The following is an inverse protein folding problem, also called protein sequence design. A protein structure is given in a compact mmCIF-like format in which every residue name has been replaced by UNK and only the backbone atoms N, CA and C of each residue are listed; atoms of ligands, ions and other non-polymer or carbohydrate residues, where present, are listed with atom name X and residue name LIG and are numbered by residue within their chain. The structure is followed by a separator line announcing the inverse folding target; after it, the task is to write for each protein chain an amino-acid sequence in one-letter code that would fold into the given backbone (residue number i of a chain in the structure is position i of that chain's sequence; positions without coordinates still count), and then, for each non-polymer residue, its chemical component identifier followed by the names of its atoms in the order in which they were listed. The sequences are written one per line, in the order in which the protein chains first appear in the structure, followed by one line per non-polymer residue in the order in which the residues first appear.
data_IF_077400764382
#
_entry.id   IF_077400764382
#
_cell.length_a   1.000
_cell.length_b   1.000
_cell.length_c   1.000
_cell.angle_alpha   90.00
_cell.angle_beta   90.00
_cell.angle_gamma   90.00
#
_symmetry.space_group_name_H-M   'P 1'
#
loop_
_entity.id
_entity.type
_entity.pdbx_description
1 polymer ?
#
# COMPACT_ATOMS: atom_id res chain seq x y z
N UNK A 1 13.38 -24.91 -5.98
CA UNK A 1 13.86 -24.06 -4.40
C UNK A 1 14.81 -23.26 -5.63
N UNK A 2 14.49 -22.08 -5.82
CA UNK A 2 15.43 -21.28 -5.67
C UNK A 2 14.90 -19.71 -5.35
N UNK A 3 14.97 -19.42 -4.58
CA UNK A 3 14.76 -18.16 -4.25
C UNK A 3 15.99 -18.00 -3.91
N UNK A 4 16.95 -17.51 -4.81
CA UNK A 4 18.35 -16.81 -4.57
C UNK A 4 18.07 -15.78 -3.89
N UNK A 5 19.77 -15.70 -2.69
CA UNK A 5 19.45 -14.66 -2.09
C UNK A 5 19.34 -13.61 -2.46
N UNK A 6 19.57 -13.11 -3.64
CA UNK A 6 19.40 -11.74 -4.71
C UNK A 6 18.33 -11.10 -4.62
N UNK A 7 17.74 -11.82 -4.56
CA UNK A 7 15.84 -11.06 -5.10
C UNK A 7 15.32 -10.60 -3.74
N UNK A 8 15.71 -11.60 -2.22
CA UNK A 8 15.55 -10.52 -1.50
C UNK A 8 16.12 -9.28 -1.13
N UNK A 9 17.54 -9.43 -1.48
CA UNK A 9 18.01 -7.63 -1.36
C UNK A 9 17.40 -6.89 -2.38
N UNK A 10 16.40 -7.08 -3.90
CA UNK A 10 15.63 -6.37 -4.42
C UNK A 10 14.62 -5.92 -3.75
N UNK A 11 14.27 -6.86 -3.83
CA UNK A 11 12.48 -6.65 -2.82
C UNK A 11 12.75 -5.75 -1.54
N UNK A 12 13.30 -6.22 -1.08
CA UNK A 12 13.32 -5.06 0.52
C UNK A 12 13.87 -3.95 0.35
N UNK A 13 15.20 -3.35 -0.68
CA UNK A 13 15.31 -1.89 -1.21
C UNK A 13 14.10 -1.59 -2.12
N UNK A 14 13.34 -2.10 -2.70
CA UNK A 14 12.30 -1.68 -3.47
C UNK A 14 11.35 -1.43 -2.23
N UNK A 15 10.84 -2.25 -1.82
CA UNK A 15 9.93 -1.86 -0.03
C UNK A 15 10.25 -0.43 0.74
N UNK A 16 12.06 -0.46 0.88
CA UNK A 16 11.98 0.88 1.24
C UNK A 16 11.94 2.07 0.80
N UNK A 17 12.46 2.36 -0.41
CA UNK A 17 12.34 2.79 -1.60
C UNK A 17 10.66 3.41 -2.20
N UNK A 18 9.84 2.98 -1.66
CA UNK A 18 8.51 3.18 -1.73
C UNK A 18 8.23 3.16 -0.56
N UNK A 19 8.33 2.87 0.70
CA UNK A 19 8.19 3.66 2.32
C UNK A 19 9.04 5.24 2.11
N UNK A 20 10.10 5.47 1.82
CA UNK A 20 10.39 6.71 1.39
C UNK A 20 10.03 7.31 0.80
N UNK A 21 9.21 6.88 -0.63
CA UNK A 21 8.52 7.34 -1.49
C UNK A 21 7.47 8.34 -0.83
N UNK A 22 6.48 7.29 -0.42
CA UNK A 22 4.81 7.58 0.25
C UNK A 22 5.37 8.56 1.58
N UNK A 23 6.08 8.63 2.44
CA UNK A 23 6.54 9.64 3.46
C UNK A 23 6.69 10.58 2.55
N UNK A 24 7.82 10.67 2.36
CA UNK A 24 8.49 12.06 1.57
C UNK A 24 7.27 12.83 0.87
N UNK A 25 6.57 11.95 0.21
CA UNK A 25 4.75 12.73 -0.77
C UNK A 25 3.65 13.25 0.32
N UNK A 26 3.73 12.14 1.49
CA UNK A 26 3.01 12.82 2.48
C UNK A 26 3.06 13.85 2.57
N UNK A 27 4.13 14.45 3.34
CA UNK A 27 4.86 15.72 3.53
C UNK A 27 4.92 16.39 2.59
N UNK A 28 4.86 16.06 1.61
CA UNK A 28 4.45 17.22 0.06
C UNK A 28 3.48 17.03 -0.05
N UNK A 29 2.29 16.28 0.19
CA UNK A 29 1.18 16.91 -0.08
C UNK A 29 0.40 17.48 1.38
N UNK A 30 0.63 17.85 2.24
CA UNK A 30 0.55 18.35 3.24
C UNK A 30 0.87 19.66 2.94
N UNK A 31 2.40 20.22 2.72
CA UNK A 31 2.90 21.04 2.47
C UNK A 31 2.63 22.06 1.28
N UNK A 32 1.59 21.11 0.41
CA UNK A 32 0.98 21.67 -1.22
C UNK A 32 -0.25 22.35 -0.99
N UNK A 33 -1.14 21.68 0.47
CA UNK A 33 -2.53 22.36 0.94
C UNK A 33 -2.09 23.42 1.39
N UNK A 34 -0.99 23.74 2.20
CA UNK A 34 -0.29 24.59 3.07
C UNK A 34 -0.26 25.87 2.10
N UNK A 35 0.31 25.59 1.58
CA UNK A 35 0.85 26.50 0.23
C UNK A 35 -0.29 27.17 -0.77
N UNK A 36 -1.27 26.14 -0.99
CA UNK A 36 -2.44 26.38 -1.79
C UNK A 36 -2.90 27.66 -1.34
N UNK A 37 -3.72 26.90 -0.02
CA UNK A 37 -4.79 27.51 1.00
C UNK A 37 -4.03 29.28 1.50
N UNK A 38 -2.32 29.63 1.37
CA UNK A 38 -1.87 30.69 1.38
C UNK A 38 -2.00 32.02 0.08
N UNK A 39 -1.86 30.92 -0.86
CA UNK A 39 -1.76 31.37 -2.51
C UNK A 39 -3.29 32.38 -2.66
N UNK A 40 -4.04 30.80 -2.75
CA UNK A 40 -5.53 31.22 -3.14
C UNK A 40 -5.87 32.38 -3.17
N UNK A 41 -5.88 33.00 -2.00
CA UNK A 41 -6.37 34.68 -1.67
C UNK A 41 -6.04 35.41 -2.43
N UNK A 42 -4.17 35.50 -2.61
CA UNK A 42 -4.20 36.27 -3.67
C UNK A 42 -4.25 36.14 -5.02
N UNK A 43 -4.54 34.66 -5.55
CA UNK A 43 -5.56 34.26 -6.69
C UNK A 43 -6.81 34.86 -6.73
N UNK A 44 -7.73 34.52 -5.74
CA UNK A 44 -8.70 35.51 -6.04
C UNK A 44 -8.98 36.94 -6.39
N UNK A 45 -8.09 37.39 -5.73
CA UNK A 45 -7.83 39.04 -5.53
C UNK A 45 -7.22 39.65 -7.01
N UNK A 46 -6.66 38.34 -8.16
CA UNK A 46 -6.78 39.17 -9.18
C UNK A 46 -7.78 39.02 -10.29
N UNK A 47 -8.85 38.53 -9.67
CA UNK A 47 -9.93 38.01 -10.77
C UNK A 47 -10.59 38.98 -10.39
N UNK A 48 -10.75 40.72 -10.08
CA UNK A 48 -11.90 41.54 -9.27
C UNK A 48 -12.84 40.72 -8.99
N UNK A 49 -13.04 39.59 -7.75
CA UNK A 49 -14.17 38.91 -8.04
C UNK A 49 -14.71 39.56 -6.72
N UNK A 50 -16.04 39.58 -6.84
CA UNK A 50 -17.23 40.14 -5.49
C UNK A 50 -16.58 39.45 -4.65
N UNK A 51 -16.85 40.59 -2.89
CA UNK A 51 -16.49 39.53 -1.38
C UNK A 51 -17.07 37.83 -1.34
N UNK A 52 -18.51 38.15 -1.74
CA UNK A 52 -19.35 36.83 -1.57
C UNK A 52 -18.54 36.01 -2.59
N UNK A 53 -18.28 36.21 -3.82
CA UNK A 53 -18.03 34.89 -5.16
C UNK A 53 -16.82 34.55 -4.58
N UNK A 54 -15.94 35.28 -4.07
CA UNK A 54 -14.45 35.08 -3.77
C UNK A 54 -14.22 34.08 -2.54
N UNK A 55 -15.27 33.93 -1.37
CA UNK A 55 -15.67 33.61 -0.43
C UNK A 55 -16.05 31.77 -0.93
N UNK A 56 -16.98 31.82 -1.51
CA UNK A 56 -17.48 30.69 -2.11
C UNK A 56 -16.45 29.98 -2.84
N UNK A 57 -16.00 31.08 -3.71
CA UNK A 57 -14.45 29.56 -4.66
C UNK A 57 -13.58 29.46 -3.35
N UNK A 58 -13.23 30.08 -2.52
CA UNK A 58 -11.83 29.75 -1.60
C UNK A 58 -13.02 28.44 -0.51
N UNK A 59 -14.05 28.23 -0.44
CA UNK A 59 -14.59 27.29 0.47
C UNK A 59 -14.68 25.86 -0.94
N UNK A 60 -15.04 26.14 -1.92
CA UNK A 60 -14.90 24.77 -2.80
C UNK A 60 -13.52 24.38 -3.34
N UNK A 61 -12.37 25.54 -3.37
CA UNK A 61 -11.37 24.62 -3.31
C UNK A 61 -10.49 24.32 -2.48
N UNK A 62 -10.75 24.76 -1.01
CA UNK A 62 -10.44 24.30 0.26
C UNK A 62 -10.74 22.85 0.28
N UNK A 63 -12.01 23.06 0.14
CA UNK A 63 -12.99 21.45 0.07
C UNK A 63 -12.24 20.77 -0.32
N UNK A 64 -12.07 20.69 -1.84
CA UNK A 64 -11.33 20.36 -3.43
C UNK A 64 -9.69 19.56 -3.02
N UNK A 65 -8.54 20.89 -2.13
CA UNK A 65 -7.69 20.24 -1.03
C UNK A 65 -7.75 19.43 -0.34
N UNK A 66 -8.39 19.18 0.32
CA UNK A 66 -9.17 18.25 1.38
C UNK A 66 -9.42 16.74 0.95
N UNK A 67 -10.02 17.19 -0.17
CA UNK A 67 -10.63 15.79 -0.93
C UNK A 67 -9.72 14.84 -1.45
N UNK A 68 -8.68 15.50 -1.82
CA UNK A 68 -7.06 15.00 -2.38
C UNK A 68 -6.46 14.36 -1.46
N UNK A 69 -6.36 14.77 0.07
CA UNK A 69 -5.07 14.30 1.09
C UNK A 69 -6.30 13.21 1.55
N UNK A 70 -7.44 12.87 1.84
CA UNK A 70 -8.55 12.30 1.97
C UNK A 70 -8.49 10.62 1.03
N UNK A 71 -8.54 11.59 -0.32
CA UNK A 71 -8.32 9.98 -0.97
C UNK A 71 -7.07 8.95 -1.36
N UNK A 72 -6.02 10.31 -1.12
CA UNK A 72 -4.49 9.71 -0.96
C UNK A 72 -4.59 8.44 -0.04
N UNK A 73 -4.94 9.00 1.35
CA UNK A 73 -4.74 8.46 2.55
C UNK A 73 -5.71 7.13 2.35
N UNK A 74 -6.85 7.10 1.75
CA UNK A 74 -7.90 6.12 1.55
C UNK A 74 -6.83 4.74 0.50
N UNK A 75 -6.40 5.74 -0.29
CA UNK A 75 -5.39 4.55 -1.15
C UNK A 75 -4.69 3.91 -0.70
N UNK A 76 -3.96 4.54 0.06
CA UNK A 76 -2.49 4.02 0.74
C UNK A 76 -3.11 2.90 1.89
N UNK A 77 -4.19 3.08 2.64
CA UNK A 77 -4.79 1.93 3.68
C UNK A 77 -5.62 1.10 3.13
N UNK A 78 -6.33 1.18 1.72
CA UNK A 78 -6.80 0.83 0.99
C UNK A 78 -6.06 -0.50 0.31
N UNK A 79 -4.90 -0.13 -0.07
CA UNK A 79 -3.02 -0.72 -0.62
C UNK A 79 -3.22 -1.33 0.82
N UNK A 80 -3.03 -1.57 1.59
CA UNK A 80 -2.55 -1.70 2.44
C UNK A 80 -3.66 -3.32 3.27
N UNK A 81 -4.80 -2.54 3.48
CA UNK A 81 -5.79 -3.78 3.72
C UNK A 81 -5.60 -4.41 3.17
N UNK A 82 -6.00 -4.53 1.08
CA UNK A 82 -5.84 -5.03 0.02
C UNK A 82 -4.58 -6.26 0.15
N UNK A 83 -3.88 -5.80 0.69
CA UNK A 83 -3.17 -6.46 -0.14
C UNK A 83 -2.74 -7.54 1.25
N UNK A 84 -2.80 -7.36 2.61
CA UNK A 84 -3.12 -8.16 3.69
C UNK A 84 -4.44 -9.35 3.63
N UNK A 85 -5.76 -8.43 3.01
CA UNK A 85 -6.57 -9.40 2.50
C UNK A 85 -6.34 -10.65 1.44
N UNK A 86 -6.05 -9.80 0.25
CA UNK A 86 -5.54 -11.16 -0.55
C UNK A 86 -4.34 -12.37 -0.43
N UNK A 87 -3.44 -11.75 0.56
CA UNK A 87 -2.50 -12.60 0.82
C UNK A 87 -3.25 -13.70 1.90
N UNK A 88 -3.59 -13.50 2.64
CA UNK A 88 -4.55 -14.13 3.80
C UNK A 88 -5.55 -15.48 2.56
N UNK A 89 -6.15 -14.49 1.94
CA UNK A 89 -7.01 -15.43 0.70
C UNK A 89 -6.46 -16.57 0.37
N UNK A 90 -5.46 -16.20 -0.65
CA UNK A 90 -4.29 -16.92 -0.94
C UNK A 90 -3.77 -17.91 -0.31
N UNK A 91 -3.09 -17.39 1.03
CA UNK A 91 -2.75 -18.63 1.70
C UNK A 91 -3.60 -19.98 2.06
N UNK A 92 -4.62 -19.16 2.26
CA UNK A 92 -5.87 -20.09 2.86
C UNK A 92 -6.07 -20.85 1.51
N UNK A 93 -6.25 -20.83 -0.04
CA UNK A 93 -5.94 -21.62 -0.91
C UNK A 93 -5.05 -22.98 -1.13
N UNK A 94 -3.86 -22.17 -0.55
CA UNK A 94 -2.31 -22.93 -0.55
C UNK A 94 -2.32 -23.96 0.19
N UNK A 95 -2.86 -23.74 1.60
CA UNK A 95 -2.80 -24.84 2.83
C UNK A 95 -3.88 -25.54 2.41
N UNK A 96 -4.51 -25.49 1.66
CA UNK A 96 -5.93 -26.78 1.11
C UNK A 96 -4.61 -27.75 0.58
N UNK A 97 -4.38 -27.46 -0.08
CA UNK A 97 -3.40 -28.05 -1.21
C UNK A 97 -2.21 -28.97 -0.62
N UNK A 98 -2.04 -27.98 0.63
CA UNK A 98 -0.70 -28.85 1.31
C UNK A 98 -1.44 -29.12 2.34
N UNK A 99 -2.37 -29.63 2.90
CA UNK A 99 -3.09 -30.23 3.44
C UNK A 99 -3.36 -31.71 3.67
N UNK A 100 -3.31 -32.07 1.75
CA UNK A 100 -3.87 -33.11 1.86
C UNK A 100 -2.80 -34.19 1.52
N UNK A 101 -1.62 -34.41 1.74
CA UNK A 101 -0.52 -35.46 2.11
C UNK A 101 0.05 -35.46 3.05
N UNK A 102 -0.38 -35.56 3.79
CA UNK A 102 -0.25 -35.76 5.40
C UNK A 102 -0.90 -36.97 5.68
N UNK A 103 -1.36 -38.02 4.93
CA UNK A 103 -1.79 -39.48 5.58
C UNK A 103 -0.83 -40.50 4.65
N UNK A 104 -0.18 -41.07 5.62
CA UNK A 104 -0.05 -42.35 5.21
C UNK A 104 1.08 -42.59 3.95
N UNK A 105 2.39 -42.61 5.07
CA UNK A 105 3.51 -43.70 4.04
C UNK A 105 4.08 -44.69 5.03
N UNK A 106 3.55 -45.74 4.71
CA UNK A 106 3.49 -46.76 5.71
C UNK A 106 5.16 -47.03 6.14
N UNK A 107 5.81 -47.21 7.58
CA UNK A 107 6.73 -47.86 7.99
C UNK A 107 7.14 -48.79 6.77
N UNK A 108 8.75 -48.91 6.53
CA UNK A 108 9.07 -49.72 5.13
C UNK A 108 8.83 -51.30 6.61
N UNK A 109 8.68 -51.87 7.08
CA UNK A 109 8.69 -52.96 7.78
C UNK A 109 9.66 -54.01 7.33
N UNK A 110 11.18 -53.81 7.44
CA UNK A 110 11.81 -55.57 8.18
C UNK A 110 11.75 -56.16 6.82
N UNK A 111 13.46 -56.34 6.28
CA UNK A 111 13.95 -57.46 5.73
C UNK A 111 15.04 -57.83 6.20
N UNK A 112 15.66 -58.72 7.20
CA UNK A 112 16.55 -58.84 7.82
C UNK A 112 17.59 -59.86 6.68
N UNK A 113 18.68 -59.99 5.58
CA UNK A 113 18.93 -60.76 4.90
C UNK A 113 20.46 -61.02 5.85
N UNK A 114 20.64 -62.39 6.48
CA UNK A 114 21.44 -63.41 6.51
C UNK A 114 21.73 -64.16 5.75
N UNK A 115 22.98 -64.12 4.82
CA UNK A 115 24.11 -64.96 4.18
C UNK A 115 25.13 -64.78 4.50
N UNK A 116 25.60 -65.53 5.19
CA UNK A 116 26.58 -66.35 5.23
C UNK A 116 27.98 -66.28 4.01
#
# INVERSE_FOLDING_TARGET
RICTPRDESMVEFLIRWFMMGISNFTIGMIMAVCIFCWRLPSLIASFDAGYLSGTFFFAVCAVGAVAVVVTYLLLLTGAAAGTVYVAAKTAGVGNLRLGGGRRQRPAFVRYHHHQQ
#
